data_IF_590035015297
#
_entry.id   IF_590035015297
#
_cell.length_a   1.000
_cell.length_b   1.000
_cell.length_c   1.000
_cell.angle_alpha   90.00
_cell.angle_beta   90.00
_cell.angle_gamma   90.00
#
_symmetry.space_group_name_H-M   'P 1'
#
loop_
_entity.id
_entity.type
_entity.pdbx_description
1 polymer ?
#
# COMPACT_ATOMS: atom_id res chain seq x y z
N UNK A 1 22.63 69.14 1.54
CA UNK A 1 24.07 69.42 1.35
C UNK A 1 24.56 67.53 1.68
N UNK A 2 25.35 66.77 1.71
CA UNK A 2 25.92 66.98 0.12
C UNK A 2 27.07 65.11 0.41
N UNK A 3 26.30 64.63 -0.48
CA UNK A 3 27.00 63.33 -1.20
C UNK A 3 28.07 63.42 -1.08
N UNK A 4 29.16 62.55 -0.77
CA UNK A 4 30.75 61.71 -1.09
C UNK A 4 30.83 60.68 -1.46
N UNK A 5 30.10 59.88 -1.99
CA UNK A 5 31.22 58.52 -3.08
C UNK A 5 32.92 58.48 -2.84
N UNK A 6 33.39 56.89 -2.01
CA UNK A 6 34.94 57.01 -2.67
C UNK A 6 34.84 55.46 -3.25
N UNK A 7 35.30 55.59 -4.32
CA UNK A 7 35.98 54.41 -5.00
C UNK A 7 37.24 54.53 -5.70
N UNK A 8 38.10 53.94 -5.51
CA UNK A 8 39.36 52.89 -6.35
C UNK A 8 40.10 51.96 -5.58
N UNK A 9 39.77 50.82 -6.61
CA UNK A 9 40.66 50.44 -7.33
C UNK A 9 42.20 50.13 -7.20
N UNK A 10 42.61 49.31 -7.76
CA UNK A 10 42.99 48.33 -8.44
C UNK A 10 44.28 47.56 -8.68
N UNK A 11 44.62 46.31 -9.00
CA UNK A 11 45.47 45.65 -9.09
C UNK A 11 45.49 44.22 -9.16
N UNK A 12 45.59 43.07 -9.90
CA UNK A 12 45.74 42.93 -11.39
C UNK A 12 47.00 42.27 -11.35
N UNK A 13 46.29 40.44 -11.67
CA UNK A 13 47.84 39.97 -12.76
C UNK A 13 46.84 39.00 -13.37
N UNK A 14 46.60 39.18 -15.00
CA UNK A 14 46.88 38.19 -16.12
C UNK A 14 47.78 37.51 -16.93
N UNK A 15 47.63 36.17 -17.04
CA UNK A 15 48.38 35.97 -17.71
C UNK A 15 47.68 34.53 -18.07
N UNK A 16 47.63 35.05 -19.61
CA UNK A 16 46.70 34.04 -20.78
C UNK A 16 47.56 32.83 -21.51
N UNK A 17 47.39 32.53 -22.41
CA UNK A 17 47.74 31.37 -22.86
C UNK A 17 46.99 30.41 -23.77
N UNK A 18 46.05 31.83 -25.11
CA UNK A 18 45.55 30.98 -26.09
C UNK A 18 46.33 30.49 -27.45
N UNK A 19 46.09 29.34 -27.70
CA UNK A 19 46.29 29.32 -29.14
C UNK A 19 45.48 27.71 -29.57
N UNK A 20 44.27 27.40 -30.13
CA UNK A 20 43.52 27.80 -31.71
C UNK A 20 44.15 26.70 -32.78
N UNK A 21 43.25 26.25 -33.90
CA UNK A 21 43.28 25.48 -34.50
C UNK A 21 43.12 24.37 -34.89
N UNK A 22 41.88 23.12 -35.60
CA UNK A 22 42.41 22.41 -36.38
C UNK A 22 41.26 21.28 -36.75
N UNK A 23 39.96 21.51 -37.00
CA UNK A 23 38.90 20.56 -37.05
C UNK A 23 39.71 19.71 -38.64
N UNK A 24 39.09 18.42 -38.74
CA UNK A 24 39.37 17.32 -39.90
C UNK A 24 38.78 16.32 -39.56
N UNK A 25 37.57 15.92 -39.95
CA UNK A 25 36.90 14.67 -39.93
C UNK A 25 36.92 13.78 -41.51
N UNK A 26 37.19 12.62 -40.95
CA UNK A 26 36.90 11.41 -41.79
C UNK A 26 36.07 10.57 -41.48
N UNK A 27 35.41 9.47 -41.79
CA UNK A 27 34.45 8.35 -41.59
C UNK A 27 35.26 7.26 -42.30
N UNK A 28 34.80 5.97 -41.54
CA UNK A 28 35.56 5.10 -41.62
C UNK A 28 34.98 3.48 -41.22
N UNK A 29 34.09 3.03 -41.84
CA UNK A 29 33.28 1.88 -41.37
C UNK A 29 33.97 0.34 -40.81
N UNK A 30 33.41 -0.40 -40.08
CA UNK A 30 33.58 -1.55 -39.96
C UNK A 30 34.89 -2.20 -39.45
N UNK A 31 34.88 -2.80 -38.07
CA UNK A 31 34.40 -4.44 -38.14
C UNK A 31 34.34 -4.83 -36.35
N UNK A 32 33.66 -5.67 -35.63
CA UNK A 32 33.42 -6.46 -34.79
C UNK A 32 35.04 -7.34 -33.86
N UNK A 33 35.14 -6.86 -32.72
CA UNK A 33 36.09 -7.86 -32.46
C UNK A 33 35.87 -7.66 -30.93
N UNK A 34 35.53 -8.57 -30.25
CA UNK A 34 35.27 -8.89 -28.57
C UNK A 34 36.49 -8.26 -27.48
N UNK A 35 35.45 -7.64 -26.82
CA UNK A 35 36.11 -7.97 -25.21
C UNK A 35 35.35 -8.03 -24.34
N UNK A 36 34.78 -9.41 -24.16
CA UNK A 36 33.79 -9.94 -22.47
C UNK A 36 35.19 -9.58 -21.75
N UNK A 37 33.69 -8.01 -20.93
CA UNK A 37 34.12 -8.08 -19.57
C UNK A 37 32.50 -8.03 -19.19
N UNK A 38 31.74 -9.39 -18.63
CA UNK A 38 30.75 -9.96 -18.17
C UNK A 38 30.75 -9.41 -16.72
N UNK A 39 30.18 -8.25 -16.39
CA UNK A 39 29.80 -7.90 -15.04
C UNK A 39 28.86 -7.52 -14.36
N UNK A 40 28.04 -8.99 -15.18
CA UNK A 40 26.26 -8.76 -14.95
C UNK A 40 25.61 -9.53 -14.18
N UNK A 41 25.61 -9.16 -12.84
CA UNK A 41 24.24 -9.84 -11.82
C UNK A 41 23.31 -10.65 -12.96
N UNK A 42 23.48 -11.77 -13.38
CA UNK A 42 21.88 -12.32 -14.06
C UNK A 42 21.43 -12.98 -12.58
N UNK A 43 19.87 -13.07 -12.67
CA UNK A 43 19.09 -13.08 -11.18
C UNK A 43 18.64 -14.95 -12.17
N UNK A 44 19.36 -16.11 -11.54
CA UNK A 44 18.69 -17.33 -11.72
C UNK A 44 18.70 -17.81 -10.20
N UNK A 45 17.82 -17.69 -9.65
CA UNK A 45 17.73 -18.85 -8.73
C UNK A 45 15.92 -19.43 -8.72
N UNK A 46 15.07 -19.89 -9.61
CA UNK A 46 13.97 -20.32 -9.97
C UNK A 46 14.84 -22.07 -9.90
N UNK A 47 14.40 -22.65 -8.75
CA UNK A 47 14.74 -24.19 -9.09
C UNK A 47 15.62 -24.56 -7.86
N UNK A 48 15.96 -23.90 -6.51
CA UNK A 48 15.73 -25.55 -5.32
C UNK A 48 15.88 -24.78 -4.18
N UNK A 49 14.29 -25.44 -3.61
CA UNK A 49 13.63 -25.13 -2.55
C UNK A 49 12.66 -26.16 -2.74
N UNK A 50 12.97 -27.44 -2.72
CA UNK A 50 11.38 -28.38 -2.47
C UNK A 50 12.60 -29.47 -1.22
N UNK A 51 12.50 -29.28 -0.38
CA UNK A 51 12.77 -29.97 0.91
C UNK A 51 12.86 -29.10 1.80
N UNK A 52 12.47 -30.10 3.35
CA UNK A 52 12.48 -30.15 4.49
C UNK A 52 11.15 -28.66 5.04
N UNK A 53 10.37 -29.07 5.97
CA UNK A 53 9.11 -28.23 6.65
C UNK A 53 9.76 -27.38 7.91
N UNK A 54 9.02 -26.38 7.84
CA UNK A 54 9.07 -25.39 8.22
C UNK A 54 7.97 -24.38 8.14
N UNK A 55 6.89 -24.44 9.10
CA UNK A 55 5.85 -23.40 9.26
C UNK A 55 6.15 -22.23 9.41
N UNK A 56 5.63 -21.42 8.52
CA UNK A 56 6.10 -19.56 8.73
C UNK A 56 4.67 -18.92 8.72
N UNK A 57 3.63 -19.43 9.90
CA UNK A 57 2.51 -18.79 9.82
C UNK A 57 2.89 -17.52 11.01
N UNK A 58 2.99 -16.64 10.41
CA UNK A 58 2.71 -15.32 10.99
C UNK A 58 3.72 -14.37 10.32
N UNK A 59 2.97 -12.87 9.56
CA UNK A 59 3.31 -11.63 10.00
C UNK A 59 4.96 -11.50 8.83
N UNK A 60 4.87 -11.26 7.74
CA UNK A 60 6.21 -10.50 6.94
C UNK A 60 6.15 -11.04 5.60
N UNK A 61 4.42 -10.98 5.04
CA UNK A 61 4.32 -10.56 3.48
C UNK A 61 4.00 -9.13 3.32
N UNK A 62 5.00 -8.66 2.82
CA UNK A 62 4.46 -7.69 1.53
C UNK A 62 2.80 -7.62 1.32
N UNK A 63 2.10 -7.20 1.47
CA UNK A 63 0.69 -7.52 0.99
C UNK A 63 0.71 -7.28 -0.71
N UNK A 64 1.06 -8.74 -1.30
CA UNK A 64 0.43 -9.05 -2.50
C UNK A 64 -1.14 -8.75 -2.33
N UNK A 65 -1.96 -8.14 -2.93
CA UNK A 65 -3.34 -8.57 -2.39
C UNK A 65 -4.43 -6.98 -1.85
N UNK A 66 -3.34 -5.39 -2.25
CA UNK A 66 -4.03 -4.47 -2.09
C UNK A 66 -4.00 -3.73 -3.54
N UNK A 67 -4.56 -3.54 -4.48
CA UNK A 67 -3.97 -2.80 -5.59
C UNK A 67 -2.46 -1.58 -5.54
N UNK A 68 -1.94 -1.89 -6.26
CA UNK A 68 -0.55 -1.26 -5.86
C UNK A 68 -0.91 -0.28 -7.18
N UNK A 69 -1.78 -0.39 -8.24
CA UNK A 69 -1.80 0.42 -9.49
C UNK A 69 -3.65 0.28 -9.24
N UNK A 70 -3.97 1.34 -8.57
CA UNK A 70 -5.67 1.27 -9.26
C UNK A 70 -5.94 2.24 -9.76
N UNK A 71 -7.08 2.82 -10.43
CA UNK A 71 -7.18 3.76 -11.11
C UNK A 71 -6.84 5.12 -10.80
N UNK A 72 -6.97 5.48 -9.62
CA UNK A 72 -6.45 6.62 -8.92
C UNK A 72 -5.10 6.93 -9.00
N UNK A 73 -4.41 5.87 -8.55
CA UNK A 73 -2.76 5.44 -8.52
C UNK A 73 -2.04 6.16 -9.92
N UNK A 74 -2.83 5.21 -10.79
CA UNK A 74 -2.65 5.24 -11.90
C UNK A 74 -2.68 6.70 -13.12
N UNK A 75 -3.71 7.47 -12.20
CA UNK A 75 -4.09 8.89 -12.65
C UNK A 75 -3.19 9.86 -11.77
N UNK A 76 -3.07 9.22 -10.79
CA UNK A 76 -2.19 10.30 -10.29
C UNK A 76 -0.58 10.24 -10.84
N UNK A 77 -0.24 9.04 -10.92
CA UNK A 77 1.25 9.04 -11.98
C UNK A 77 1.20 9.52 -13.17
N UNK A 78 0.08 9.84 -13.54
CA UNK A 78 -0.08 10.49 -14.96
C UNK A 78 -0.22 11.99 -14.70
N UNK A 79 -0.87 12.11 -13.63
CA UNK A 79 -0.99 13.87 -13.74
C UNK A 79 0.62 14.18 -12.75
N UNK A 80 0.97 13.44 -12.34
CA UNK A 80 2.60 13.57 -11.75
C UNK A 80 3.80 13.53 -13.33
N UNK A 81 3.18 13.38 -14.48
CA UNK A 81 4.29 13.36 -15.32
C UNK A 81 5.15 11.73 -15.39
N UNK A 82 4.91 10.72 -14.75
CA UNK A 82 5.89 9.97 -14.28
C UNK A 82 5.52 8.58 -15.75
N UNK A 83 4.43 9.00 -15.83
CA UNK A 83 3.92 8.04 -17.22
C UNK A 83 2.61 8.47 -18.30
N UNK A 84 2.45 8.54 -19.41
CA UNK A 84 1.83 9.04 -20.22
C UNK A 84 0.11 8.17 -19.90
N UNK A 85 -0.53 8.61 -20.32
CA UNK A 85 -1.83 8.16 -20.62
C UNK A 85 -1.54 6.60 -21.15
N UNK A 86 -1.23 6.96 -22.33
CA UNK A 86 -1.60 5.74 -22.98
C UNK A 86 -0.73 4.41 -22.27
N UNK A 87 0.54 4.25 -21.50
CA UNK A 87 0.70 3.84 -20.68
C UNK A 87 0.14 3.22 -19.38
N UNK A 88 -0.56 4.19 -18.65
CA UNK A 88 -1.98 4.01 -17.45
C UNK A 88 -2.64 3.12 -18.61
N UNK A 89 -3.31 3.38 -19.71
CA UNK A 89 -4.21 2.36 -19.56
C UNK A 89 -3.73 1.12 -20.53
N UNK A 90 -2.70 0.92 -20.79
CA UNK A 90 -1.84 -0.19 -21.06
C UNK A 90 -1.47 -1.13 -19.53
N UNK A 91 -0.72 -0.64 -18.76
CA UNK A 91 -1.15 -1.23 -17.49
C UNK A 91 -2.04 -2.01 -17.31
N UNK A 92 -3.31 -1.07 -17.08
CA UNK A 92 -4.47 -1.19 -17.01
C UNK A 92 -4.92 -2.43 -17.49
N UNK A 93 -5.06 -2.45 -18.98
CA UNK A 93 -5.41 -3.68 -19.63
C UNK A 93 -5.01 -5.03 -19.34
N UNK A 94 -3.32 -5.22 -19.23
CA UNK A 94 -2.75 -5.57 -18.58
C UNK A 94 -3.17 -6.42 -17.46
N UNK A 95 -3.26 -5.65 -16.41
CA UNK A 95 -3.68 -5.95 -14.42
C UNK A 95 -5.18 -6.20 -15.19
N UNK A 96 -6.11 -6.04 -15.90
CA UNK A 96 -7.73 -6.57 -16.14
C UNK A 96 -7.33 -8.18 -16.86
N UNK A 97 -6.24 -8.57 -17.76
CA UNK A 97 -6.34 -9.61 -18.61
C UNK A 97 -5.56 -10.27 -17.54
N UNK A 98 -4.96 -10.11 -16.43
CA UNK A 98 -4.47 -11.18 -15.07
C UNK A 98 -5.44 -11.27 -14.32
N UNK A 99 -6.54 -10.74 -13.90
CA UNK A 99 -7.42 -10.40 -13.24
C UNK A 99 -8.22 -11.99 -13.70
N UNK A 100 -8.88 -11.80 -15.33
CA UNK A 100 -9.43 -12.52 -16.01
C UNK A 100 -8.85 -14.23 -15.95
N UNK A 101 -7.38 -14.10 -16.19
CA UNK A 101 -6.59 -15.15 -16.08
C UNK A 101 -7.07 -15.89 -14.25
N UNK A 102 -6.89 -15.28 -13.73
CA UNK A 102 -7.02 -15.71 -12.46
C UNK A 102 -8.57 -16.07 -12.06
N UNK A 103 -9.03 -15.93 -12.23
CA UNK A 103 -10.98 -16.05 -12.12
C UNK A 103 -11.21 -17.12 -13.17
N UNK A 104 -10.43 -17.83 -14.21
CA UNK A 104 -10.14 -18.86 -15.07
C UNK A 104 -9.48 -19.76 -14.41
N UNK A 105 -8.65 -19.90 -13.37
CA UNK A 105 -7.53 -21.00 -12.61
C UNK A 105 -8.83 -21.37 -11.46
N UNK A 106 -8.53 -22.63 -11.70
CA UNK A 106 -9.55 -23.66 -10.55
C UNK A 106 -8.77 -23.15 -9.17
N UNK A 107 -9.79 -22.95 -8.10
CA UNK A 107 -9.70 -22.26 -6.73
C UNK A 107 -8.38 -23.36 -6.08
N UNK A 108 -8.14 -24.73 -6.33
CA UNK A 108 -7.68 -25.69 -6.15
C UNK A 108 -6.11 -25.87 -6.39
N UNK A 109 -5.48 -24.96 -7.61
CA UNK A 109 -4.19 -25.22 -7.92
C UNK A 109 -3.45 -24.15 -7.04
N UNK A 110 -2.69 -24.71 -6.60
CA UNK A 110 -1.50 -23.91 -5.93
C UNK A 110 -0.84 -23.24 -7.52
N UNK A 111 -0.58 -21.86 -7.41
CA UNK A 111 -0.19 -21.16 -8.38
C UNK A 111 1.45 -21.54 -8.37
N UNK A 112 1.97 -22.15 -9.25
CA UNK A 112 3.48 -21.75 -9.19
C UNK A 112 3.99 -20.54 -8.69
N UNK A 113 5.71 -20.38 -8.81
CA UNK A 113 6.05 -18.85 -8.45
C UNK A 113 5.67 -17.59 -9.51
N UNK A 114 4.87 -16.94 -8.90
CA UNK A 114 4.21 -16.28 -9.10
C UNK A 114 5.34 -14.86 -9.47
N UNK A 115 5.52 -14.54 -10.55
CA UNK A 115 6.45 -12.93 -11.28
C UNK A 115 6.17 -11.95 -10.60
N UNK A 116 6.77 -11.53 -10.05
CA UNK A 116 6.19 -9.96 -9.39
C UNK A 116 5.73 -8.80 -10.84
N UNK A 117 4.68 -8.19 -10.42
CA UNK A 117 3.89 -7.40 -11.42
C UNK A 117 4.57 -6.45 -12.33
N UNK A 118 5.42 -6.05 -11.66
CA UNK A 118 6.76 -4.65 -11.99
C UNK A 118 7.37 -6.09 -12.72
N UNK A 119 8.06 -7.01 -12.56
CA UNK A 119 8.44 -7.57 -13.37
C UNK A 119 8.08 -8.08 -15.00
N UNK A 120 6.99 -8.77 -14.71
CA UNK A 120 5.51 -8.81 -15.78
C UNK A 120 5.52 -7.96 -16.86
N UNK A 121 5.57 -6.27 -16.39
CA UNK A 121 5.01 -5.57 -17.05
C UNK A 121 6.25 -5.16 -17.99
N UNK A 122 7.62 -5.35 -17.03
CA UNK A 122 8.98 -4.93 -17.93
C UNK A 122 8.78 -6.08 -18.88
N UNK A 123 9.23 -7.21 -18.64
CA UNK A 123 8.91 -8.71 -19.72
C UNK A 123 8.42 -8.74 -21.17
N UNK A 124 7.14 -7.97 -20.28
CA UNK A 124 5.99 -7.62 -21.64
C UNK A 124 6.21 -6.77 -22.18
N UNK A 125 7.40 -5.31 -22.06
CA UNK A 125 7.82 -4.60 -22.88
C UNK A 125 6.73 -3.09 -22.45
N UNK A 126 6.07 -3.16 -21.81
CA UNK A 126 4.53 -2.24 -21.18
C UNK A 126 5.56 -1.07 -20.47
N UNK A 127 6.30 -2.07 -19.45
CA UNK A 127 7.26 -0.31 -18.77
C UNK A 127 8.42 -0.51 -19.32
N UNK A 128 9.85 0.29 -18.98
CA UNK A 128 11.26 0.21 -18.46
C UNK A 128 11.71 -0.05 -17.43
N UNK A 129 12.69 -0.95 -17.24
CA UNK A 129 12.91 -0.75 -15.57
C UNK A 129 13.40 0.26 -14.88
N UNK A 130 13.21 1.38 -15.22
CA UNK A 130 13.76 2.87 -14.47
C UNK A 130 12.22 3.05 -14.17
N UNK A 131 11.08 2.95 -15.36
CA UNK A 131 9.68 3.62 -14.96
C UNK A 131 9.10 2.33 -14.07
N UNK A 132 9.36 1.01 -13.83
CA UNK A 132 9.26 0.45 -12.84
C UNK A 132 9.58 0.81 -11.80
N UNK A 133 10.57 1.19 -11.08
CA UNK A 133 11.08 1.77 -10.23
C UNK A 133 11.08 3.23 -9.58
N UNK A 134 10.48 3.82 -10.90
CA UNK A 134 9.85 5.08 -10.16
C UNK A 134 8.56 4.95 -9.99
N UNK A 135 7.62 4.13 -10.24
CA UNK A 135 6.26 3.78 -10.33
C UNK A 135 6.70 3.38 -8.66
N UNK A 136 7.28 2.50 -8.50
CA UNK A 136 7.29 1.42 -7.49
C UNK A 136 7.67 2.81 -6.04
N UNK A 137 8.53 3.83 -6.47
CA UNK A 137 8.59 4.51 -5.80
C UNK A 137 7.85 5.40 -5.19
N UNK A 138 7.17 6.04 -6.49
CA UNK A 138 6.06 6.83 -6.39
C UNK A 138 4.45 6.14 -5.49
N UNK A 139 4.62 4.83 -5.33
CA UNK A 139 3.72 4.17 -5.28
C UNK A 139 3.74 4.19 -3.52
N UNK A 140 4.83 4.23 -2.93
CA UNK A 140 5.72 4.07 -1.20
C UNK A 140 5.32 5.64 -1.03
N UNK A 141 5.35 7.23 -1.59
CA UNK A 141 5.15 8.15 -1.35
C UNK A 141 4.01 8.04 -1.59
N UNK A 142 3.49 8.07 -2.08
CA UNK A 142 1.77 8.19 -2.14
C UNK A 142 0.91 7.65 -0.89
N UNK A 143 1.40 6.20 -0.49
CA UNK A 143 1.11 5.57 0.62
C UNK A 143 1.51 6.30 1.69
N UNK A 144 2.93 6.67 1.96
CA UNK A 144 3.27 7.17 3.12
C UNK A 144 2.10 8.51 3.47
N UNK A 145 2.36 9.36 2.25
CA UNK A 145 1.53 10.61 2.71
C UNK A 145 -0.37 10.58 2.80
N UNK A 146 -0.66 9.56 2.01
CA UNK A 146 -1.71 8.86 2.52
C UNK A 146 -1.86 8.78 4.24
N UNK A 147 -1.20 7.76 4.68
CA UNK A 147 -0.70 7.29 5.87
C UNK A 147 -0.74 8.73 7.16
N UNK A 148 0.32 9.75 6.70
CA UNK A 148 0.61 10.88 7.48
C UNK A 148 -0.41 12.08 7.72
N UNK A 149 -1.64 11.71 6.40
CA UNK A 149 -2.69 12.37 6.20
C UNK A 149 -3.75 12.18 7.08
N UNK A 150 -3.96 10.65 7.19
CA UNK A 150 -5.18 10.11 8.06
C UNK A 150 -5.02 10.11 9.64
N UNK A 151 -3.26 10.42 9.84
CA UNK A 151 -2.72 10.51 11.38
C UNK A 151 -3.24 11.96 11.54
N UNK A 152 -2.75 12.70 11.14
CA UNK A 152 -2.74 14.45 11.16
C UNK A 152 -4.71 14.44 11.08
N UNK A 153 -5.41 13.86 10.68
CA UNK A 153 -7.38 14.36 10.53
C UNK A 153 -7.64 13.26 11.70
N UNK A 154 -6.81 12.11 12.34
CA UNK A 154 -7.49 11.76 13.45
C UNK A 154 -6.96 12.94 14.54
N UNK A 155 -5.76 13.46 14.81
CA UNK A 155 -5.17 14.17 15.70
C UNK A 155 -5.98 15.00 15.90
N UNK A 156 -6.61 16.04 14.70
CA UNK A 156 -7.15 16.87 14.66
C UNK A 156 -8.70 16.69 15.41
N UNK A 157 -9.43 15.69 15.18
CA UNK A 157 -10.60 15.58 15.66
C UNK A 157 -10.53 15.24 17.08
N UNK A 158 -9.80 14.77 17.76
CA UNK A 158 -9.14 14.22 18.91
C UNK A 158 -8.60 15.70 19.66
N UNK A 159 -8.14 16.66 19.36
CA UNK A 159 -8.12 18.01 19.84
C UNK A 159 -9.13 18.85 19.79
N UNK A 160 -9.81 18.67 18.68
CA UNK A 160 -11.39 19.51 18.75
C UNK A 160 -12.38 18.61 19.70
N UNK A 161 -11.89 17.15 19.98
CA UNK A 161 -12.86 16.94 21.27
C UNK A 161 -11.89 17.01 22.74
N UNK A 162 -11.15 17.85 22.17
CA UNK A 162 -10.27 18.31 24.04
C UNK A 162 -10.09 16.76 24.65
N UNK A 163 -9.70 15.55 23.60
CA UNK A 163 -8.77 14.73 23.97
C UNK A 163 -7.71 14.93 24.48
N UNK A 164 -6.88 14.89 23.11
CA UNK A 164 -5.29 15.53 23.39
C UNK A 164 -5.49 17.30 23.43
N UNK A 165 -4.15 18.03 23.79
CA UNK A 165 -3.69 19.21 23.26
C UNK A 165 -3.16 19.20 22.56
N UNK A 166 -2.93 20.69 21.54
CA UNK A 166 -2.27 20.55 20.30
C UNK A 166 -1.03 20.36 20.13
N UNK A 167 -0.14 20.33 21.33
CA UNK A 167 0.95 20.01 21.68
C UNK A 167 1.47 18.81 22.17
N UNK A 168 0.26 17.86 22.25
CA UNK A 168 0.55 16.49 22.38
C UNK A 168 0.34 15.77 20.98
N UNK A 169 -0.48 16.44 20.02
CA UNK A 169 -0.70 15.59 18.95
C UNK A 169 0.33 16.52 17.88
N UNK A 170 1.16 17.51 18.01
CA UNK A 170 2.37 17.90 17.66
C UNK A 170 3.23 16.33 17.97
N UNK A 171 3.73 16.55 19.18
CA UNK A 171 4.48 14.95 19.63
C UNK A 171 4.00 13.76 18.59
N UNK A 172 2.58 13.41 18.97
CA UNK A 172 2.24 12.49 18.33
C UNK A 172 2.35 12.29 16.50
N UNK A 173 2.84 13.45 15.64
CA UNK A 173 2.79 13.29 14.89
C UNK A 173 4.64 13.47 14.34
N UNK A 174 5.15 14.15 15.14
CA UNK A 174 6.37 14.04 14.98
C UNK A 174 7.22 12.74 15.14
N UNK A 175 6.48 11.55 16.14
CA UNK A 175 6.96 10.21 16.76
C UNK A 175 6.90 9.12 15.69
N UNK A 176 5.55 9.30 14.76
CA UNK A 176 5.45 8.92 13.48
C UNK A 176 6.21 9.19 12.01
N UNK A 177 6.68 10.60 11.97
CA UNK A 177 7.36 10.74 11.40
C UNK A 177 9.01 10.23 11.13
N UNK A 178 9.23 10.26 12.72
CA UNK A 178 11.01 9.59 13.17
C UNK A 178 10.34 7.80 13.23
N UNK A 179 9.66 7.69 13.30
CA UNK A 179 9.49 5.89 13.09
C UNK A 179 9.16 5.69 11.68
N UNK A 180 8.64 6.87 10.64
CA UNK A 180 8.45 6.23 9.11
C UNK A 180 10.20 6.35 8.48
N UNK A 181 10.86 7.08 8.95
CA UNK A 181 12.40 7.19 8.68
C UNK A 181 12.97 6.21 9.11
N UNK A 182 13.30 5.73 10.14
CA UNK A 182 13.84 4.57 10.73
C UNK A 182 12.97 3.53 10.13
N UNK A 183 12.04 3.10 9.36
CA UNK A 183 11.93 2.07 8.49
C UNK A 183 11.97 2.15 7.13
N UNK A 184 12.68 3.32 6.77
CA UNK A 184 12.91 3.93 5.09
C UNK A 184 14.42 3.46 5.37
N UNK A 185 15.37 3.83 6.25
CA UNK A 185 17.03 3.26 6.48
C UNK A 185 17.06 1.94 6.68
N UNK A 186 16.01 1.42 7.53
CA UNK A 186 15.61 -0.18 7.46
C UNK A 186 15.62 -0.75 6.41
N UNK A 187 14.45 -0.46 5.30
CA UNK A 187 14.11 -0.62 3.93
C UNK A 187 15.63 -0.91 2.75
N UNK A 188 15.89 0.75 3.03
CA UNK A 188 17.30 0.19 2.22
C UNK A 188 18.56 -0.84 2.82
N UNK A 189 18.46 -0.74 4.13
CA UNK A 189 19.62 -2.01 4.41
C UNK A 189 19.06 -3.27 4.13
N UNK A 190 17.72 -3.53 3.51
CA UNK A 190 17.38 -4.70 3.76
C UNK A 190 17.51 -5.14 2.15
N UNK A 191 17.69 -3.92 1.22
CA UNK A 191 17.66 -4.21 -0.42
C UNK A 191 19.03 -4.86 -0.71
N UNK A 192 19.68 -4.51 -0.01
CA UNK A 192 21.51 -5.10 -0.18
C UNK A 192 21.50 -6.66 0.52
N UNK A 193 20.53 -7.40 1.57
CA UNK A 193 20.50 -8.31 1.86
C UNK A 193 19.81 -9.45 1.07
N UNK A 194 20.36 -10.86 1.23
CA UNK A 194 19.89 -11.87 1.23
C UNK A 194 18.80 -12.28 1.73
N UNK A 195 17.49 -13.30 1.50
CA UNK A 195 16.64 -13.78 2.21
C UNK A 195 17.35 -14.80 3.46
N UNK A 196 18.03 -15.12 3.56
CA UNK A 196 18.69 -15.61 4.85
C UNK A 196 19.27 -14.65 5.99
N UNK A 197 20.34 -13.41 5.61
CA UNK A 197 20.00 -12.19 5.92
C UNK A 197 19.27 -11.82 6.54
N UNK A 198 18.17 -11.10 5.94
CA UNK A 198 17.19 -10.39 5.99
C UNK A 198 16.42 -11.44 6.85
N UNK A 199 16.60 -12.77 7.16
CA UNK A 199 16.00 -13.16 8.43
C UNK A 199 15.96 -13.63 9.65
N UNK A 200 17.64 -13.42 9.29
CA UNK A 200 18.65 -13.74 10.55
C UNK A 200 18.38 -12.18 11.71
N UNK A 201 18.51 -10.89 10.46
CA UNK A 201 18.26 -9.30 11.05
C UNK A 201 17.12 -8.96 12.05
N UNK A 202 16.26 -9.56 11.13
CA UNK A 202 14.83 -9.47 11.51
C UNK A 202 14.63 -10.48 13.09
N UNK A 203 14.82 -11.72 12.99
CA UNK A 203 15.02 -12.79 13.94
C UNK A 203 15.59 -12.09 15.52
N UNK A 204 16.78 -11.47 15.04
CA UNK A 204 17.99 -11.38 16.29
C UNK A 204 17.61 -9.36 16.79
N UNK A 205 16.90 -8.96 15.99
CA UNK A 205 16.37 -7.47 16.53
C UNK A 205 15.27 -7.51 17.74
N UNK A 206 15.50 -6.22 18.31
CA UNK A 206 14.40 -6.11 18.91
C UNK A 206 13.36 -5.64 18.03
N UNK A 207 12.09 -5.93 18.74
CA UNK A 207 10.89 -5.47 18.09
C UNK A 207 10.43 -3.95 18.70
N UNK A 208 9.98 -3.71 17.49
CA UNK A 208 9.78 -2.16 17.59
C UNK A 208 8.76 -1.48 18.31
N UNK A 209 9.22 -0.84 19.15
CA UNK A 209 7.46 -0.67 19.80
C UNK A 209 6.70 0.62 19.28
N UNK A 210 5.28 0.42 19.12
CA UNK A 210 4.94 1.15 18.29
C UNK A 210 5.28 2.91 18.82
N UNK A 211 4.83 3.98 17.55
CA UNK A 211 5.09 5.37 18.20
C UNK A 211 4.42 6.06 19.69
N UNK A 212 3.15 5.39 19.31
CA UNK A 212 2.04 6.04 20.46
C UNK A 212 2.71 4.95 22.11
N UNK A 213 2.76 3.98 21.93
CA UNK A 213 3.90 2.54 22.59
C UNK A 213 4.35 3.49 23.69
N UNK A 214 5.59 4.32 22.64
CA UNK A 214 6.70 5.30 23.32
C UNK A 214 5.78 5.94 24.13
N UNK A 215 5.39 7.16 23.51
CA UNK A 215 4.51 8.62 23.88
C UNK A 215 3.86 8.23 25.40
N UNK A 216 3.09 6.54 25.88
CA UNK A 216 2.49 6.28 27.07
C UNK A 216 3.28 6.31 28.09
N UNK A 217 4.75 5.59 27.30
CA UNK A 217 5.92 4.75 28.50
C UNK A 217 6.76 6.38 28.71
N UNK A 218 6.86 7.30 27.78
CA UNK A 218 7.58 8.56 27.80
C UNK A 218 6.61 9.40 29.02
N UNK A 219 5.30 9.43 29.32
CA UNK A 219 4.49 9.90 29.90
C UNK A 219 4.04 11.11 28.93
N UNK A 220 3.69 11.23 27.81
CA UNK A 220 3.78 12.35 27.30
C UNK A 220 2.14 12.13 26.94
N UNK A 221 1.27 10.99 26.88
CA UNK A 221 0.05 10.71 26.83
C UNK A 221 0.07 10.18 27.80
N UNK A 222 -1.59 10.00 27.75
CA UNK A 222 -1.99 8.56 29.08
C UNK A 222 -2.86 7.63 27.97
N UNK A 223 -2.59 6.34 28.97
CA UNK A 223 -3.27 4.90 28.28
C UNK A 223 -4.72 5.32 27.03
N UNK A 224 -5.23 5.88 27.88
CA UNK A 224 -6.71 6.53 27.87
C UNK A 224 -6.67 7.10 26.66
N UNK A 225 -6.06 8.47 26.20
CA UNK A 225 -5.73 8.81 25.23
C UNK A 225 -4.85 8.27 23.83
N UNK A 226 -3.92 7.25 24.37
CA UNK A 226 -3.30 6.13 23.40
C UNK A 226 -4.93 5.32 22.70
N UNK A 227 -5.76 5.30 23.55
CA UNK A 227 -6.92 4.43 23.08
C UNK A 227 -7.83 4.99 22.45
N UNK A 228 -8.32 6.04 22.78
CA UNK A 228 -8.64 7.17 21.96
C UNK A 228 -8.06 7.52 20.37
N UNK A 229 -6.74 7.37 20.55
CA UNK A 229 -6.62 8.09 19.43
C UNK A 229 -6.40 6.55 18.30
N UNK A 230 -6.15 5.12 19.15
CA UNK A 230 -6.30 4.07 17.70
C UNK A 230 -7.98 4.05 17.09
N UNK A 231 -8.81 4.32 18.72
CA UNK A 231 -10.31 4.94 18.13
C UNK A 231 -10.71 5.40 17.13
N UNK A 232 -10.27 6.66 17.26
CA UNK A 232 -10.42 7.74 16.01
C UNK A 232 -9.82 7.55 14.76
N UNK A 233 -8.27 6.81 14.87
CA UNK A 233 -8.06 6.16 13.56
C UNK A 233 -8.84 4.79 12.83
N UNK A 234 -9.29 4.30 13.73
CA UNK A 234 -10.19 3.36 13.40
C UNK A 234 -11.62 3.56 12.76
N UNK A 235 -12.41 4.58 13.30
CA UNK A 235 -13.64 5.39 13.05
C UNK A 235 -13.09 6.26 11.17
N UNK A 236 -12.24 6.79 11.31
CA UNK A 236 -11.49 7.33 9.54
C UNK A 236 -11.21 6.35 8.91
N UNK A 237 -11.06 5.00 8.95
CA UNK A 237 -10.80 4.07 8.17
C UNK A 237 -12.13 3.50 7.99
N UNK A 238 -12.90 3.35 8.62
CA UNK A 238 -14.30 2.65 8.04
C UNK A 238 -14.76 4.01 7.34
N UNK A 239 -14.86 4.99 7.54
CA UNK A 239 -15.48 6.11 7.05
C UNK A 239 -15.15 6.28 5.71
N UNK A 240 -13.90 6.13 5.31
CA UNK A 240 -13.11 5.65 3.92
C UNK A 240 -13.18 4.71 3.34
N UNK A 241 -13.54 3.48 4.18
CA UNK A 241 -13.83 2.38 3.46
C UNK A 241 -15.48 2.89 3.13
N UNK A 242 -16.26 3.09 3.77
CA UNK A 242 -17.77 3.16 3.20
C UNK A 242 -17.63 4.30 1.75
N UNK A 243 -16.84 5.19 1.85
CA UNK A 243 -16.92 6.18 0.78
C UNK A 243 -16.02 5.34 0.06
N UNK A 244 -15.45 4.70 -0.24
CA UNK A 244 -14.61 3.75 -1.24
C UNK A 244 -15.76 2.67 -1.78
N UNK A 245 -16.59 2.35 -1.11
CA UNK A 245 -17.54 1.58 -1.18
C UNK A 245 -18.81 2.09 -1.67
N UNK A 246 -19.43 3.46 -1.61
CA UNK A 246 -19.99 3.89 -2.43
C UNK A 246 -19.93 4.72 -3.90
N UNK A 247 -18.48 4.83 -3.55
CA UNK A 247 -18.00 4.83 -5.19
C UNK A 247 -17.63 3.94 -6.17
N UNK A 248 -17.36 3.13 -5.57
CA UNK A 248 -17.34 1.29 -5.99
C UNK A 248 -18.71 1.26 -6.98
N UNK A 249 -19.65 1.32 -6.21
CA UNK A 249 -21.06 0.77 -6.77
C UNK A 249 -21.93 2.50 -7.56
N UNK A 250 -21.12 3.05 -8.12
CA UNK A 250 -21.51 4.39 -9.16
C UNK A 250 -21.67 4.26 -10.29
N UNK A 251 -20.45 3.04 -10.83
CA UNK A 251 -20.27 2.78 -12.34
C UNK A 251 -21.59 0.98 -12.21
N UNK A 252 -21.97 -0.14 -11.26
CA UNK A 252 -23.47 -0.48 -11.48
C UNK A 252 -24.58 0.82 -11.83
N UNK A 253 -25.08 1.41 -10.56
CA UNK A 253 -26.26 2.67 -11.09
C UNK A 253 -26.24 2.81 -12.13
N UNK A 254 -24.81 3.51 -12.87
CA UNK A 254 -24.68 4.00 -14.41
C UNK A 254 -25.04 2.63 -15.46
N UNK A 255 -25.08 1.64 -15.40
CA UNK A 255 -24.88 0.54 -16.57
C UNK A 255 -26.46 0.25 -15.67
N UNK A 256 -27.19 0.71 -14.58
CA UNK A 256 -28.38 -0.40 -14.51
C UNK A 256 -28.65 -1.28 -13.68
N UNK A 257 -27.60 -1.46 -13.65
CA UNK A 257 -27.20 -3.18 -12.90
C UNK A 257 -27.98 -3.22 -11.44
N UNK A 258 -27.46 -2.16 -10.53
CA UNK A 258 -28.78 -1.89 -9.50
C UNK A 258 -29.14 -0.25 -9.67
N UNK A 259 -30.15 -0.06 -8.51
CA UNK A 259 -30.94 1.43 -8.20
C UNK A 259 -30.15 2.02 -7.53
N UNK A 260 -30.50 3.16 -7.37
CA UNK A 260 -29.13 4.07 -6.19
C UNK A 260 -29.83 3.70 -4.77
N UNK A 261 -31.18 3.17 -4.82
CA UNK A 261 -31.62 2.66 -3.56
C UNK A 261 -30.77 1.69 -3.00
N UNK A 262 -30.92 0.50 -4.28
CA UNK A 262 -30.14 -0.71 -3.79
C UNK A 262 -28.95 -0.80 -3.52
N UNK A 263 -28.21 0.44 -4.21
CA UNK A 263 -26.78 1.04 -4.01
C UNK A 263 -26.49 1.24 -2.60
N UNK A 264 -27.81 2.36 -1.75
CA UNK A 264 -27.73 3.41 -0.65
C UNK A 264 -27.87 2.00 0.77
N UNK A 265 -28.68 0.96 0.05
CA UNK A 265 -28.79 -0.14 1.29
C UNK A 265 -27.54 -0.95 1.17
N UNK A 266 -26.53 -1.16 0.15
CA UNK A 266 -25.90 -1.69 0.15
C UNK A 266 -25.09 -1.08 1.24
N UNK A 267 -24.22 0.06 1.04
CA UNK A 267 -23.68 0.70 2.09
C UNK A 267 -24.02 0.90 3.54
N UNK A 268 -25.11 1.12 3.91
CA UNK A 268 -25.85 1.12 4.93
C UNK A 268 -25.67 -0.42 5.62
N UNK A 269 -25.71 -1.78 4.95
CA UNK A 269 -25.02 -2.40 5.26
C UNK A 269 -23.97 -3.22 5.79
N UNK A 270 -23.21 -2.62 4.97
CA UNK A 270 -21.66 -2.28 5.03
C UNK A 270 -21.30 -1.81 6.70
N UNK A 271 -21.94 -0.60 6.79
CA UNK A 271 -21.70 0.35 8.21
C UNK A 271 -22.10 -0.63 9.06
N UNK A 272 -23.04 -1.42 9.01
CA UNK A 272 -23.92 -2.45 9.92
C UNK A 272 -23.25 -3.14 10.45
N UNK A 273 -22.72 -3.90 9.20
CA UNK A 273 -21.25 -5.01 9.55
C UNK A 273 -20.44 -4.77 10.12
N UNK A 274 -19.81 -3.22 9.92
CA UNK A 274 -18.51 -2.70 10.74
C UNK A 274 -18.94 -2.35 11.93
N UNK A 275 -19.78 -2.24 12.74
CA UNK A 275 -20.52 -1.70 14.11
C UNK A 275 -20.83 -2.81 14.70
N UNK A 276 -21.17 -4.26 14.34
CA UNK A 276 -21.34 -5.27 14.67
C UNK A 276 -20.14 -5.86 14.85
N UNK A 277 -19.43 -5.77 13.88
CA UNK A 277 -17.65 -6.09 14.06
C UNK A 277 -17.17 -5.61 15.20
N UNK A 278 -17.40 -4.44 15.68
CA UNK A 278 -16.62 -3.73 16.53
C UNK A 278 -17.06 -3.71 17.90
N UNK A 279 -18.65 -4.12 17.79
CA UNK A 279 -18.83 -4.58 19.29
C UNK A 279 -18.73 -6.05 19.93
N UNK A 280 -18.78 -7.01 18.37
CA UNK A 280 -17.81 -8.30 18.80
C UNK A 280 -16.21 -7.99 18.95
N UNK A 281 -15.60 -7.06 18.60
CA UNK A 281 -14.19 -6.59 19.08
C UNK A 281 -14.16 -6.25 20.79
N UNK A 282 -15.11 -5.67 20.47
CA UNK A 282 -15.58 -5.18 22.53
C UNK A 282 -15.70 -6.23 22.99
N UNK A 283 -16.59 -7.21 22.64
CA UNK A 283 -16.98 -8.36 23.69
C UNK A 283 -15.79 -9.29 23.78
N UNK A 284 -14.46 -9.82 22.65
CA UNK A 284 -13.89 -10.99 22.91
C UNK A 284 -12.18 -10.11 22.83
N UNK A 285 -12.03 -8.79 23.05
CA UNK A 285 -11.11 -8.30 23.46
C UNK A 285 -10.10 -8.91 24.83
N UNK A 286 -10.78 -9.21 25.46
CA UNK A 286 -10.16 -9.56 27.10
C UNK A 286 -10.56 -11.36 27.11
N UNK A 287 -11.00 -11.54 25.96
CA UNK A 287 -10.78 -13.04 25.93
C UNK A 287 -9.90 -14.14 25.47
N UNK A 288 -9.25 -15.40 26.07
CA UNK A 288 -8.48 -15.71 25.60
C UNK A 288 -8.66 -16.71 24.11
N UNK A 289 -7.58 -16.87 23.69
CA UNK A 289 -7.56 -17.78 22.17
C UNK A 289 -8.63 -18.90 22.30
N UNK A 290 -8.84 -19.84 23.26
CA UNK A 290 -9.89 -20.66 23.59
C UNK A 290 -11.17 -20.44 23.53
N UNK A 291 -11.36 -19.44 24.80
CA UNK A 291 -12.93 -18.82 24.54
C UNK A 291 -13.45 -17.71 23.68
N UNK A 292 -12.09 -17.25 22.50
CA UNK A 292 -12.40 -16.52 21.39
C UNK A 292 -12.97 -17.28 20.41
N UNK A 293 -12.12 -18.88 20.41
CA UNK A 293 -12.73 -19.56 19.40
C UNK A 293 -14.10 -20.58 19.89
N UNK A 294 -14.55 -20.77 20.95
CA UNK A 294 -15.81 -20.98 21.23
C UNK A 294 -16.59 -20.62 20.96
N UNK A 295 -16.74 -18.52 21.54
CA UNK A 295 -17.45 -17.76 21.11
C UNK A 295 -18.07 -17.99 19.34
N UNK A 296 -16.73 -17.54 18.82
CA UNK A 296 -17.01 -17.52 17.26
C UNK A 296 -17.62 -18.85 17.22
N UNK A 297 -17.54 -20.08 17.47
CA UNK A 297 -18.56 -21.38 16.99
C UNK A 297 -19.78 -21.26 17.41
N UNK A 298 -19.97 -20.82 18.39
CA UNK A 298 -21.42 -20.74 19.14
C UNK A 298 -22.27 -19.89 18.23
N UNK A 299 -21.43 -18.74 17.92
CA UNK A 299 -22.33 -17.50 17.31
C UNK A 299 -22.06 -17.42 15.41
N UNK A 300 -21.52 -18.77 15.18
CA UNK A 300 -21.10 -18.48 13.88
C UNK A 300 -22.13 -17.86 12.78
N UNK A 301 -23.74 -18.23 12.83
CA UNK A 301 -24.75 -17.91 12.79
C UNK A 301 -25.20 -16.35 12.16
N UNK A 302 -24.44 -15.87 13.61
CA UNK A 302 -24.83 -14.55 13.40
C UNK A 302 -23.88 -13.36 12.40
N UNK A 303 -22.51 -13.93 12.35
CA UNK A 303 -21.70 -13.51 11.65
C UNK A 303 -21.69 -13.68 9.84
N UNK A 304 -23.00 -13.30 9.40
CA UNK A 304 -23.41 -13.46 8.19
C UNK A 304 -22.56 -12.36 7.23
N UNK A 305 -22.54 -12.81 6.14
CA UNK A 305 -21.86 -11.92 4.90
C UNK A 305 -22.99 -10.90 4.30
N UNK A 306 -22.64 -9.57 4.47
CA UNK A 306 -23.63 -8.29 4.23
C UNK A 306 -24.16 -8.19 3.12
N UNK A 307 -23.70 -9.02 2.07
CA UNK A 307 -24.48 -9.36 0.19
C UNK A 307 -25.06 -10.71 0.36
N UNK A 308 -25.11 -11.30 1.11
CA UNK A 308 -25.99 -12.63 1.66
C UNK A 308 -27.12 -12.72 1.67
N UNK A 309 -26.95 -11.68 3.14
CA UNK A 309 -28.08 -10.87 3.70
C UNK A 309 -28.71 -10.24 3.25
N UNK A 310 -28.50 -9.28 2.30
CA UNK A 310 -29.16 -8.28 1.35
C UNK A 310 -29.89 -9.14 0.49
N UNK A 311 -29.20 -10.27 -0.27
CA UNK A 311 -29.71 -11.41 -1.25
C UNK A 311 -31.32 -11.87 -0.47
N UNK A 312 -30.90 -12.53 0.71
CA UNK A 312 -31.92 -13.04 1.74
C UNK A 312 -32.89 -12.00 1.45
N UNK A 313 -33.08 -10.89 2.17
CA UNK A 313 -33.95 -10.17 2.02
C UNK A 313 -34.60 -9.44 1.14
N UNK A 314 -34.07 -10.00 -0.07
CA UNK A 314 -35.00 -9.52 -1.54
C UNK A 314 -34.45 -8.43 -2.01
N UNK A 315 -33.42 -7.61 -1.59
CA UNK A 315 -33.05 -6.19 -1.58
C UNK A 315 -31.99 -6.28 -3.00
N UNK A 316 -31.53 -7.14 -3.36
CA UNK A 316 -31.00 -7.44 -4.34
C UNK A 316 -30.88 -9.03 -4.71
N UNK A 317 -30.73 -9.10 -5.99
CA UNK A 317 -30.68 -10.60 -6.55
C UNK A 317 -29.17 -11.59 -6.81
N UNK A 318 -28.88 -12.47 -6.04
CA UNK A 318 -27.35 -12.80 -6.61
C UNK A 318 -26.48 -12.48 -7.44
N UNK A 319 -27.42 -12.78 -9.04
CA UNK A 319 -26.62 -12.15 -10.09
C UNK A 319 -25.93 -10.53 -9.67
N UNK A 320 -26.83 -9.41 -8.84
CA UNK A 320 -26.56 -7.93 -8.82
C UNK A 320 -25.23 -8.05 -7.67
N UNK A 321 -25.45 -8.91 -6.43
CA UNK A 321 -24.76 -9.39 -5.32
C UNK A 321 -23.33 -9.88 -6.02
N UNK A 322 -23.14 -10.52 -7.17
CA UNK A 322 -22.00 -11.38 -7.62
C UNK A 322 -21.48 -9.77 -8.36
N UNK A 323 -22.74 -8.77 -8.98
CA UNK A 323 -21.61 -7.69 -9.69
C UNK A 323 -21.40 -7.04 -9.41
N UNK A 324 -21.37 -6.29 -7.67
CA UNK A 324 -21.41 -5.99 -6.26
C UNK A 324 -19.96 -6.21 -6.05
N UNK A 325 -19.80 -7.96 -5.84
CA UNK A 325 -18.57 -8.67 -5.54
C UNK A 325 -17.29 -7.92 -6.61
N UNK A 326 -17.50 -7.85 -7.96
CA UNK A 326 -16.74 -7.61 -8.46
C UNK A 326 -15.83 -6.16 -8.48
N UNK A 327 -16.74 -5.14 -8.02
CA UNK A 327 -16.14 -4.21 -8.35
C UNK A 327 -16.01 -3.57 -6.61
N UNK A 328 -16.08 -4.00 -5.66
CA UNK A 328 -15.49 -3.85 -4.37
C UNK A 328 -14.67 -4.28 -3.93
N UNK A 329 -13.47 -3.04 -3.64
CA UNK A 329 -12.33 -3.42 -3.12
C UNK A 329 -11.92 -4.45 -2.40
N UNK A 330 -10.71 -5.78 -2.77
CA UNK A 330 -10.59 -7.02 -2.22
C UNK A 330 -9.61 -7.33 -1.03
N UNK A 331 -10.84 -6.98 0.22
CA UNK A 331 -10.44 -6.73 1.64
C UNK A 331 -11.70 -6.68 2.64
N UNK A 332 -12.85 -6.37 2.15
CA UNK A 332 -14.14 -6.42 3.14
C UNK A 332 -14.50 -7.34 3.59
N UNK A 333 -15.43 -8.65 2.65
CA UNK A 333 -15.75 -9.90 2.38
C UNK A 333 -15.45 -10.58 1.92
N UNK A 334 -14.56 -11.79 1.49
CA UNK A 334 -14.34 -12.94 0.87
C UNK A 334 -15.93 -13.72 1.23
N UNK A 335 -16.77 -13.62 0.27
CA UNK A 335 -17.51 -14.60 -0.02
C UNK A 335 -17.47 -15.94 0.24
N UNK A 336 -16.78 -16.69 0.90
CA UNK A 336 -16.42 -18.20 0.99
C UNK A 336 -15.59 -18.27 2.49
N UNK A 337 -16.09 -19.21 3.25
CA UNK A 337 -15.08 -19.55 4.26
C UNK A 337 -14.39 -18.71 5.01
N UNK A 338 -15.34 -18.68 6.58
CA UNK A 338 -14.88 -18.38 7.26
C UNK A 338 -14.30 -20.03 7.66
N UNK A 339 -13.33 -20.37 7.35
CA UNK A 339 -13.30 -21.74 7.57
C UNK A 339 -12.43 -22.05 9.18
N UNK A 340 -13.23 -21.45 9.77
CA UNK A 340 -13.32 -22.74 10.88
C UNK A 340 -13.53 -23.95 10.72
N UNK A 341 -12.59 -24.44 10.69
CA UNK A 341 -12.36 -26.19 10.52
C UNK A 341 -12.22 -27.22 9.55
N UNK A 342 -11.23 -27.99 9.54
CA UNK A 342 -11.53 -29.18 8.55
C UNK A 342 -10.17 -29.35 7.93
N UNK A 343 -9.53 -29.90 7.85
CA UNK A 343 -9.14 -31.16 8.55
C UNK A 343 -7.67 -31.81 8.68
#
# INVERSE_FOLDING_TARGET
MERKTVVTALSGVLIGGLLLTGGLAFAGDTDNAASNSWAGKIPVVGKLLQGAGGMMKGRGHFRAGGQMLSQDTLDQLVKEEVITQNKADEIKAYIDKLAQERQAQDPGTRPGARQDLFTQLVTNNILTQEQADTIKAKIREIADQQHQQRISDSLKALVEKGTVTQEQADKILQKFNEAEKEREEMAQKMENMTLKEIRSYMQNREKPQSPVEQLVSDGVITQEQADAFYGAMRELAQKQQLERTADSLKGLVEKGTITQEQADKIVKQFENAQKNREALFEKIKDMTPEERRAYMENNRKEFKNPLTQLVTDGVITQEQADAVRKVLPQGGFKAEGFRGGRR
#
